data_IF_848794672607
#
_entry.id   IF_848794672607
#
_cell.length_a   1.000
_cell.length_b   1.000
_cell.length_c   1.000
_cell.angle_alpha   90.00
_cell.angle_beta   90.00
_cell.angle_gamma   90.00
#
_symmetry.space_group_name_H-M   'P 1'
#
loop_
_entity.id
_entity.type
_entity.pdbx_description
1 polymer ?
#
# COMPACT_ATOMS: atom_id res chain seq x y z
N UNK A 1 73.40 -45.23 -50.77
CA UNK A 1 74.21 -44.22 -52.10
C UNK A 1 72.87 -43.25 -51.98
N UNK A 2 72.69 -42.51 -51.55
CA UNK A 2 73.12 -40.84 -51.40
C UNK A 2 71.82 -40.68 -50.50
N UNK A 3 72.09 -39.64 -49.11
CA UNK A 3 72.69 -38.48 -48.98
C UNK A 3 71.83 -37.28 -48.87
N UNK A 4 71.33 -36.65 -48.05
CA UNK A 4 71.17 -35.27 -47.80
C UNK A 4 70.89 -34.13 -49.16
N UNK A 5 69.27 -33.51 -48.59
CA UNK A 5 69.39 -32.09 -47.91
C UNK A 5 69.48 -30.78 -49.18
N UNK A 6 68.38 -30.32 -49.90
CA UNK A 6 68.80 -29.17 -49.72
C UNK A 6 67.60 -28.17 -49.79
N UNK A 7 66.53 -26.83 -48.92
CA UNK A 7 66.01 -26.01 -49.42
C UNK A 7 66.42 -24.77 -49.38
N UNK A 8 66.07 -23.81 -49.78
CA UNK A 8 64.58 -23.02 -49.70
C UNK A 8 64.18 -22.13 -50.93
N UNK A 9 62.77 -21.92 -50.98
CA UNK A 9 62.61 -20.27 -50.92
C UNK A 9 61.04 -20.45 -50.45
N UNK A 10 60.38 -19.60 -49.32
CA UNK A 10 59.69 -18.52 -49.56
C UNK A 10 57.79 -18.26 -49.69
N UNK A 11 56.91 -18.14 -48.71
CA UNK A 11 55.99 -17.15 -48.69
C UNK A 11 55.02 -18.04 -48.39
N UNK A 12 54.08 -18.26 -47.28
CA UNK A 12 53.64 -16.92 -46.55
C UNK A 12 52.95 -17.47 -44.88
N UNK A 13 53.41 -16.57 -44.59
CA UNK A 13 53.23 -16.23 -43.40
C UNK A 13 51.52 -16.81 -42.50
N UNK A 14 50.95 -17.09 -41.80
CA UNK A 14 50.12 -16.85 -40.84
C UNK A 14 50.47 -17.45 -39.68
N UNK A 15 51.19 -17.10 -38.30
CA UNK A 15 50.99 -17.17 -37.40
C UNK A 15 49.93 -16.81 -36.39
N UNK A 16 49.30 -18.08 -35.46
CA UNK A 16 48.81 -17.76 -34.19
C UNK A 16 47.69 -17.45 -34.07
N UNK A 17 46.46 -18.41 -33.06
CA UNK A 17 46.37 -17.32 -32.37
C UNK A 17 45.68 -18.56 -30.96
N UNK A 18 46.78 -19.19 -30.62
CA UNK A 18 46.78 -19.80 -29.23
C UNK A 18 45.16 -19.78 -28.28
N UNK A 19 44.14 -20.62 -27.90
CA UNK A 19 43.47 -20.22 -27.10
C UNK A 19 43.70 -19.80 -25.60
N UNK A 20 42.90 -18.62 -25.54
CA UNK A 20 42.98 -17.43 -24.21
C UNK A 20 42.31 -17.84 -23.64
N UNK A 21 41.56 -18.21 -22.52
CA UNK A 21 40.47 -18.12 -21.66
C UNK A 21 40.52 -17.18 -20.78
N UNK A 22 41.65 -16.10 -20.54
CA UNK A 22 41.27 -14.42 -20.08
C UNK A 22 40.07 -13.74 -20.88
N UNK A 23 39.75 -14.25 -22.64
CA UNK A 23 38.54 -13.18 -23.20
C UNK A 23 37.43 -13.36 -22.20
N UNK A 24 36.91 -14.64 -21.48
CA UNK A 24 36.07 -15.25 -20.98
C UNK A 24 36.11 -13.92 -19.70
N UNK A 25 36.96 -13.95 -19.19
CA UNK A 25 36.90 -13.27 -17.95
C UNK A 25 36.90 -11.73 -18.23
N UNK A 26 37.25 -11.06 -19.38
CA UNK A 26 37.21 -9.56 -19.70
C UNK A 26 35.45 -9.28 -19.81
N UNK A 27 34.77 -10.19 -20.43
CA UNK A 27 33.34 -10.09 -20.79
C UNK A 27 33.02 -10.14 -19.15
N UNK A 28 32.95 -11.09 -18.24
CA UNK A 28 32.54 -11.22 -16.97
C UNK A 28 32.68 -10.02 -16.05
N UNK A 29 33.93 -9.11 -16.35
CA UNK A 29 34.36 -7.65 -15.63
C UNK A 29 33.71 -6.80 -16.15
N UNK A 30 32.88 -6.74 -17.32
CA UNK A 30 31.93 -5.77 -17.59
C UNK A 30 30.50 -5.97 -17.01
N UNK A 31 30.11 -6.81 -16.42
CA UNK A 31 28.51 -6.83 -15.77
C UNK A 31 28.74 -6.94 -14.44
N UNK A 32 29.89 -5.97 -13.53
CA UNK A 32 30.32 -6.38 -12.49
C UNK A 32 30.70 -4.65 -11.60
N UNK A 33 30.04 -4.06 -12.62
CA UNK A 33 30.03 -2.36 -12.06
C UNK A 33 28.64 -2.09 -12.09
N UNK A 34 28.03 -1.87 -10.97
CA UNK A 34 26.70 -0.82 -10.71
C UNK A 34 26.25 -1.73 -9.22
N UNK A 35 26.94 -0.89 -8.32
CA UNK A 35 26.47 -1.14 -6.92
C UNK A 35 27.08 0.17 -6.41
N UNK A 36 26.23 1.19 -5.95
CA UNK A 36 25.99 1.63 -5.01
C UNK A 36 27.19 2.63 -4.75
N UNK A 37 26.21 4.46 -4.38
CA UNK A 37 25.70 5.28 -3.95
C UNK A 37 26.22 6.43 -4.09
N UNK A 38 24.91 7.17 -4.44
CA UNK A 38 25.08 8.73 -3.38
C UNK A 38 23.17 8.52 -2.61
N UNK A 39 23.44 8.61 -1.63
CA UNK A 39 22.22 9.25 -0.60
C UNK A 39 22.14 10.88 -1.02
N UNK A 40 21.14 11.18 -0.78
CA UNK A 40 20.46 12.28 -1.21
C UNK A 40 19.24 12.09 0.44
N UNK A 41 19.78 12.24 1.06
CA UNK A 41 18.74 12.79 2.62
C UNK A 41 18.37 13.96 1.92
N UNK A 42 17.18 13.95 1.11
CA UNK A 42 16.71 15.34 1.37
C UNK A 42 15.18 14.94 2.72
N UNK A 43 15.31 15.58 3.08
CA UNK A 43 14.61 16.42 4.49
C UNK A 43 12.92 16.52 3.61
N UNK A 44 12.20 15.74 3.01
CA UNK A 44 10.93 16.24 2.89
C UNK A 44 10.60 16.46 4.31
N UNK A 45 10.26 17.40 4.79
CA UNK A 45 9.60 17.59 5.97
C UNK A 45 7.93 17.05 5.03
N UNK A 46 7.73 15.68 6.41
CA UNK A 46 6.40 15.17 5.82
C UNK A 46 5.64 16.31 6.37
N UNK A 47 5.26 17.40 5.66
CA UNK A 47 3.41 17.72 6.01
C UNK A 47 2.61 16.90 6.77
N UNK A 48 2.43 16.90 7.56
CA UNK A 48 1.29 16.50 8.26
C UNK A 48 0.06 15.97 7.12
N UNK A 49 0.36 15.46 6.17
CA UNK A 49 -1.20 14.92 5.77
C UNK A 49 -1.96 14.49 6.52
N UNK A 50 -3.09 14.64 7.02
CA UNK A 50 -3.52 14.35 7.80
C UNK A 50 -5.08 13.73 6.97
N UNK A 51 -4.09 12.39 6.21
CA UNK A 51 -4.88 11.49 5.25
C UNK A 51 -5.80 10.81 6.64
N UNK A 52 -7.23 10.68 5.65
CA UNK A 52 -8.37 10.40 6.78
C UNK A 52 -8.18 8.94 6.45
N UNK A 53 -6.98 8.44 7.99
CA UNK A 53 -6.81 7.17 8.08
C UNK A 53 -8.84 6.36 8.00
N UNK A 54 -8.68 5.35 6.99
CA UNK A 54 -10.02 4.53 6.63
C UNK A 54 -10.01 3.51 7.72
N UNK A 55 -9.44 3.51 8.76
CA UNK A 55 -9.39 2.38 9.67
C UNK A 55 -9.87 3.33 10.85
N UNK A 56 -10.11 4.31 10.95
CA UNK A 56 -10.54 5.23 12.51
C UNK A 56 -11.76 4.36 12.71
N UNK A 57 -12.18 3.46 13.04
CA UNK A 57 -13.55 3.02 13.69
C UNK A 57 -13.08 2.02 14.44
N UNK A 58 -11.56 1.05 13.74
CA UNK A 58 -11.51 -0.28 14.44
C UNK A 58 -10.25 -0.05 15.16
N UNK A 59 -9.61 1.37 15.10
CA UNK A 59 -8.44 1.36 16.21
C UNK A 59 -8.86 0.61 17.42
N UNK A 60 -7.55 0.65 18.32
CA UNK A 60 -7.91 -0.07 20.04
C UNK A 60 -8.34 1.53 20.60
N UNK A 61 -8.44 2.64 20.01
CA UNK A 61 -8.74 4.25 20.68
C UNK A 61 -10.42 4.02 20.07
N UNK A 62 -10.44 3.57 19.39
CA UNK A 62 -12.03 3.77 18.56
C UNK A 62 -12.92 2.88 19.46
N UNK A 63 -12.00 1.45 19.69
CA UNK A 63 -12.78 0.70 20.96
C UNK A 63 -12.76 1.08 22.21
N UNK A 64 -11.71 1.53 22.60
CA UNK A 64 -11.81 2.48 23.78
C UNK A 64 -12.87 3.53 23.90
N UNK A 65 -12.81 4.40 22.62
CA UNK A 65 -14.07 5.20 22.93
C UNK A 65 -15.69 4.70 22.77
N UNK A 66 -15.89 3.62 22.23
CA UNK A 66 -16.89 2.75 22.30
C UNK A 66 -17.47 2.45 24.02
N UNK A 67 -16.34 2.06 24.40
CA UNK A 67 -16.38 1.33 26.07
C UNK A 67 -16.81 2.08 26.82
N UNK A 68 -16.00 3.12 26.62
CA UNK A 68 -16.53 4.83 27.38
C UNK A 68 -18.07 5.21 27.61
N UNK A 69 -18.03 5.52 26.19
CA UNK A 69 -19.06 6.12 25.56
C UNK A 69 -20.54 5.15 26.37
N UNK A 70 -20.32 3.91 26.23
CA UNK A 70 -21.62 2.80 26.24
C UNK A 70 -21.75 2.75 27.33
N UNK A 71 -20.55 3.25 28.39
CA UNK A 71 -20.64 2.51 29.62
C UNK A 71 -21.07 1.04 30.06
N UNK A 72 -19.96 0.32 29.23
CA UNK A 72 -19.82 -1.30 29.16
C UNK A 72 -19.76 -1.74 30.30
N UNK A 73 -20.22 -2.41 31.15
CA UNK A 73 -19.71 -3.46 32.34
C UNK A 73 -18.59 -4.07 32.24
N UNK A 74 -18.31 -4.54 32.98
CA UNK A 74 -16.83 -5.83 33.12
C UNK A 74 -17.49 -6.53 32.07
N UNK A 75 -18.44 -7.39 32.06
CA UNK A 75 -18.33 -9.00 31.17
C UNK A 75 -18.98 -8.51 29.91
N UNK A 76 -19.48 -7.18 29.46
CA UNK A 76 -19.38 -6.65 27.77
C UNK A 76 -18.18 -6.11 27.33
N UNK A 77 -17.66 -5.05 28.22
CA UNK A 77 -16.61 -5.36 27.61
C UNK A 77 -15.76 -6.31 27.12
N UNK A 78 -15.37 -7.69 28.37
CA UNK A 78 -14.87 -8.75 27.68
C UNK A 78 -15.21 -9.50 26.69
N UNK A 79 -16.28 -9.34 26.13
CA UNK A 79 -17.28 -10.20 25.27
C UNK A 79 -16.86 -9.37 24.14
N UNK A 80 -16.43 -7.69 24.15
CA UNK A 80 -16.27 -6.81 23.17
C UNK A 80 -14.33 -7.09 22.37
N UNK A 81 -14.00 -7.44 23.63
CA UNK A 81 -12.72 -7.41 23.32
C UNK A 81 -12.20 -9.22 22.56
N UNK A 82 -13.45 -10.41 22.64
CA UNK A 82 -13.21 -11.43 22.56
C UNK A 82 -13.60 -11.40 20.89
N UNK A 83 -14.73 -10.30 20.91
CA UNK A 83 -15.49 -10.36 19.56
C UNK A 83 -13.95 -10.08 18.84
N UNK A 84 -13.59 -8.41 19.06
CA UNK A 84 -12.74 -7.73 17.94
C UNK A 84 -11.50 -8.74 17.95
N UNK A 85 -10.79 -9.61 19.23
CA UNK A 85 -9.69 -10.75 19.05
C UNK A 85 -9.99 -11.29 17.99
N UNK A 86 -11.14 -12.36 17.43
CA UNK A 86 -11.35 -13.32 16.69
C UNK A 86 -11.28 -12.31 15.11
N UNK A 87 -11.43 -11.50 14.93
CA UNK A 87 -11.97 -10.92 13.56
C UNK A 87 -10.74 -10.26 13.39
N UNK A 88 -9.87 -9.60 14.37
CA UNK A 88 -8.39 -8.87 14.08
C UNK A 88 -7.66 -9.47 12.94
N UNK A 89 -7.52 -10.58 12.78
CA UNK A 89 -6.69 -11.31 12.01
C UNK A 89 -7.12 -10.88 10.19
N UNK A 90 -8.64 -10.98 10.18
CA UNK A 90 -9.38 -10.96 9.21
C UNK A 90 -9.07 -9.35 8.81
N UNK A 91 -9.66 -8.36 9.56
CA UNK A 91 -9.33 -7.16 9.40
C UNK A 91 -7.87 -6.40 9.19
N UNK A 92 -6.80 -7.22 10.11
CA UNK A 92 -5.54 -6.91 9.59
C UNK A 92 -5.18 -7.40 7.87
N UNK A 93 -5.31 -8.43 7.77
CA UNK A 93 -4.91 -9.07 6.26
C UNK A 93 -6.14 -8.17 5.49
N UNK A 94 -6.83 -7.79 5.54
CA UNK A 94 -7.81 -6.38 4.46
C UNK A 94 -6.88 -5.38 4.67
N UNK A 95 -6.90 -4.47 5.54
CA UNK A 95 -5.93 -3.15 5.42
C UNK A 95 -4.68 -3.44 5.64
N UNK A 96 -3.97 -5.15 5.31
CA UNK A 96 -2.31 -4.50 4.54
C UNK A 96 -3.32 -5.09 2.91
N UNK A 97 -3.83 -5.55 2.49
CA UNK A 97 -4.05 -6.02 0.73
C UNK A 97 -4.65 -4.85 0.57
N UNK A 98 -5.62 -3.39 1.25
CA UNK A 98 -5.68 -2.22 0.81
C UNK A 98 -4.56 -1.17 0.74
N UNK A 99 -3.54 -1.44 1.14
CA UNK A 99 -2.46 -0.51 1.36
C UNK A 99 -1.66 -1.27 0.51
N UNK A 100 -1.08 -2.51 0.19
CA UNK A 100 -0.30 -2.82 -1.24
C UNK A 100 -1.51 -2.36 -2.32
N UNK A 101 -2.79 -2.13 -2.39
CA UNK A 101 -3.16 -2.03 -3.54
C UNK A 101 -3.17 -0.74 -3.92
N UNK A 102 -3.03 0.30 -2.52
CA UNK A 102 -2.68 1.50 -3.07
C UNK A 102 -1.23 2.31 -3.39
N UNK A 103 -0.06 1.33 -2.56
CA UNK A 103 0.79 1.97 -3.38
C UNK A 103 1.57 1.15 -4.44
N UNK A 104 0.46 0.29 -4.89
CA UNK A 104 0.40 -0.43 -6.52
C UNK A 104 0.30 0.93 -7.40
N UNK A 105 -1.12 1.32 -7.27
CA UNK A 105 -2.00 2.23 -8.00
C UNK A 105 -0.72 3.66 -8.20
N UNK A 106 0.30 4.04 -6.84
CA UNK A 106 0.91 5.12 -6.81
C UNK A 106 2.14 4.68 -7.72
N UNK A 107 2.36 3.15 -7.85
CA UNK A 107 3.44 3.18 -8.71
C UNK A 107 3.33 2.68 -10.14
N UNK A 108 1.87 2.82 -10.32
CA UNK A 108 1.83 2.67 -11.84
C UNK A 108 1.27 4.07 -12.66
N UNK A 109 1.07 5.11 -11.74
CA UNK A 109 0.75 6.36 -11.62
C UNK A 109 1.96 7.19 -12.30
N UNK A 110 3.26 6.82 -11.52
CA UNK A 110 4.54 7.45 -11.51
C UNK A 110 5.11 7.02 -12.48
N UNK A 111 4.84 5.77 -13.13
CA UNK A 111 5.58 4.95 -14.38
C UNK A 111 5.58 6.12 -15.69
N UNK A 112 6.84 5.42 -16.33
CA UNK A 112 7.07 6.61 -17.30
C UNK A 112 6.07 6.21 -18.50
N UNK A 113 5.01 5.22 -18.39
CA UNK A 113 3.94 5.12 -19.38
C UNK A 113 2.68 4.19 -18.95
N UNK A 114 1.50 5.14 -18.67
CA UNK A 114 0.45 5.05 -18.34
C UNK A 114 0.01 3.17 -18.83
N UNK A 115 -0.44 2.87 -17.99
CA UNK A 115 -0.71 1.31 -17.87
C UNK A 115 -2.48 1.00 -17.46
N UNK A 116 -3.69 1.36 -18.44
CA UNK A 116 -4.53 1.25 -17.84
C UNK A 116 -5.45 -0.09 -17.65
N UNK A 117 -5.04 -1.03 -17.81
CA UNK A 117 -5.28 -2.31 -18.00
C UNK A 117 -4.77 -2.96 -16.93
N UNK A 118 -3.34 -2.34 -16.07
CA UNK A 118 -3.02 -2.52 -15.08
C UNK A 118 -3.83 -1.35 -13.64
N UNK A 119 -4.03 -0.67 -14.20
CA UNK A 119 -4.82 0.21 -13.36
C UNK A 119 -6.17 -0.22 -12.91
N UNK A 120 -6.63 -0.85 -14.26
CA UNK A 120 -8.05 -0.97 -14.04
C UNK A 120 -8.10 -2.57 -13.03
N UNK A 121 -6.76 -3.38 -13.29
CA UNK A 121 -6.95 -4.60 -12.27
C UNK A 121 -6.17 -4.15 -10.97
N UNK A 122 -5.69 -3.45 -10.54
CA UNK A 122 -5.32 -2.70 -9.44
C UNK A 122 -7.07 -2.29 -8.73
N UNK A 123 -7.61 -1.45 -9.37
CA UNK A 123 -8.75 -0.82 -8.56
C UNK A 123 -9.34 -2.01 -8.67
N UNK A 124 -10.03 -2.91 -9.33
CA UNK A 124 -11.21 -3.89 -9.19
C UNK A 124 -10.40 -4.94 -8.04
N UNK A 125 -9.49 -5.29 -7.87
CA UNK A 125 -9.12 -5.69 -6.23
C UNK A 125 -9.28 -5.02 -5.02
N UNK A 126 -8.98 -3.87 -5.20
CA UNK A 126 -9.16 -2.89 -3.81
C UNK A 126 -10.79 -2.62 -3.96
N UNK A 127 -11.22 -2.32 -4.92
CA UNK A 127 -12.65 -2.36 -4.82
C UNK A 127 -13.77 -3.94 -3.88
N UNK A 128 -13.15 -5.39 -4.19
CA UNK A 128 -13.16 -6.14 -3.66
C UNK A 128 -12.96 -5.91 -2.34
N UNK A 129 -11.79 -5.88 -1.95
CA UNK A 129 -10.89 -6.07 -0.54
C UNK A 129 -11.85 -4.84 0.06
N UNK A 130 -12.06 -3.77 0.03
CA UNK A 130 -13.55 -2.59 0.49
C UNK A 130 -14.44 -3.62 0.88
N UNK A 131 -15.02 -4.04 -0.27
CA UNK A 131 -16.25 -4.54 -0.42
C UNK A 131 -16.29 -5.33 1.65
N UNK A 132 -15.04 -6.37 1.15
CA UNK A 132 -15.05 -7.42 2.18
C UNK A 132 -15.02 -6.68 3.50
N UNK A 133 -13.69 -5.36 3.73
CA UNK A 133 -13.92 -4.63 4.98
C UNK A 133 -15.00 -4.12 5.60
N UNK A 134 -16.17 -3.43 4.25
CA UNK A 134 -17.47 -3.13 5.28
C UNK A 134 -18.02 -4.61 5.49
N UNK A 135 -17.94 -5.60 4.94
CA UNK A 135 -19.01 -6.42 5.33
C UNK A 135 -18.18 -7.04 7.16
N UNK A 136 -16.78 -7.12 6.87
CA UNK A 136 -16.63 -7.33 8.75
C UNK A 136 -16.51 -6.24 9.59
N UNK A 137 -16.64 -4.92 8.81
CA UNK A 137 -17.01 -4.22 9.95
C UNK A 137 -18.29 -3.73 10.56
N UNK A 138 -19.41 -4.65 9.18
CA UNK A 138 -20.71 -4.66 9.55
C UNK A 138 -21.18 -6.15 10.82
N UNK A 139 -20.07 -6.78 10.45
CA UNK A 139 -19.89 -8.07 11.36
C UNK A 139 -19.89 -7.88 12.52
N UNK A 140 -18.60 -7.12 12.95
CA UNK A 140 -18.57 -6.80 14.37
C UNK A 140 -19.53 -5.98 14.46
N UNK A 141 -20.10 -4.77 13.80
CA UNK A 141 -20.75 -3.88 14.51
C UNK A 141 -22.22 -4.52 14.75
N UNK A 142 -22.82 -5.35 14.41
CA UNK A 142 -24.00 -6.42 14.58
C UNK A 142 -23.43 -7.28 16.21
N UNK A 143 -22.35 -8.07 16.02
CA UNK A 143 -22.04 -8.65 17.32
C UNK A 143 -21.93 -7.91 18.50
N UNK A 144 -21.33 -6.51 18.77
CA UNK A 144 -21.39 -5.37 19.72
C UNK A 144 -22.75 -5.29 19.88
N UNK A 145 -23.61 -5.02 19.06
CA UNK A 145 -25.08 -4.47 18.95
C UNK A 145 -25.74 -5.58 20.13
N UNK A 146 -25.16 -6.92 19.35
CA UNK A 146 -26.35 -7.42 20.42
C UNK A 146 -25.72 -7.82 21.97
N UNK A 147 -24.71 -7.74 22.50
CA UNK A 147 -24.60 -7.60 23.99
C UNK A 147 -24.82 -6.48 24.32
N UNK A 148 -25.29 -5.21 23.80
CA UNK A 148 -25.78 -4.05 24.15
C UNK A 148 -27.25 -3.97 25.21
N UNK A 149 -27.38 -3.50 26.46
CA UNK A 149 -28.65 -3.47 26.71
C UNK A 149 -29.50 -2.64 25.98
N UNK A 150 -31.13 -2.29 25.96
CA UNK A 150 -31.54 -1.13 24.92
C UNK A 150 -31.63 -0.03 25.57
N UNK A 151 -31.25 0.13 26.55
CA UNK A 151 -30.46 1.38 26.79
C UNK A 151 -29.39 2.16 25.83
N UNK A 152 -28.08 1.10 26.01
CA UNK A 152 -26.96 1.15 25.42
C UNK A 152 -27.05 1.44 23.91
N UNK A 153 -27.98 0.52 23.28
CA UNK A 153 -28.57 0.58 22.03
C UNK A 153 -29.31 1.82 21.19
N UNK A 154 -29.59 2.28 22.39
CA UNK A 154 -30.34 3.48 21.84
C UNK A 154 -29.85 4.82 21.96
N UNK A 155 -28.23 4.63 23.24
CA UNK A 155 -27.55 5.57 22.84
C UNK A 155 -26.77 5.21 21.74
N UNK A 156 -26.19 4.04 21.39
CA UNK A 156 -25.12 3.99 20.10
C UNK A 156 -26.64 4.62 19.18
N UNK A 157 -27.47 4.07 18.32
CA UNK A 157 -27.97 4.85 17.04
C UNK A 157 -28.18 6.23 17.39
N UNK A 158 -28.33 6.81 18.20
CA UNK A 158 -28.23 8.16 18.37
C UNK A 158 -27.02 8.57 18.09
N UNK A 159 -25.50 8.11 18.77
CA UNK A 159 -24.38 8.69 18.36
C UNK A 159 -24.17 8.17 16.51
N UNK A 160 -24.37 7.50 16.03
CA UNK A 160 -25.01 7.07 14.74
C UNK A 160 -24.94 8.13 13.67
N UNK A 161 -26.74 8.35 14.47
CA UNK A 161 -26.84 9.74 13.36
C UNK A 161 -26.34 10.57 14.11
N UNK A 162 -25.98 10.92 14.99
CA UNK A 162 -25.21 12.23 14.74
C UNK A 162 -24.21 12.53 13.79
N UNK A 163 -23.48 10.93 14.00
CA UNK A 163 -22.47 11.34 12.59
C UNK A 163 -22.74 11.16 11.44
N UNK A 164 -23.98 10.94 10.78
CA UNK A 164 -24.50 11.09 9.74
C UNK A 164 -24.81 12.51 8.99
N UNK A 165 -25.20 13.08 10.26
CA UNK A 165 -25.62 14.99 10.31
C UNK A 165 -24.57 15.33 10.28
N UNK A 166 -23.38 15.37 10.81
CA UNK A 166 -22.08 15.89 11.24
C UNK A 166 -21.70 16.04 9.61
N UNK A 167 -21.54 14.98 8.85
CA UNK A 167 -20.70 14.49 7.72
C UNK A 167 -21.62 15.94 6.88
N UNK A 168 -22.59 15.34 6.90
CA UNK A 168 -23.55 16.53 6.19
C UNK A 168 -23.72 17.90 6.03
N UNK A 169 -22.73 18.37 7.08
CA UNK A 169 -23.17 19.79 7.57
C UNK A 169 -21.80 20.07 7.03
N UNK A 170 -20.41 19.61 7.82
CA UNK A 170 -19.06 19.51 6.76
C UNK A 170 -19.39 20.24 5.33
N UNK A 171 -20.29 19.20 4.74
CA UNK A 171 -20.41 19.50 3.17
C UNK A 171 -20.99 20.14 2.64
N UNK A 172 -22.44 20.96 3.30
CA UNK A 172 -22.82 21.88 3.18
C UNK A 172 -22.19 23.28 3.46
N UNK A 173 -21.64 23.49 4.22
CA UNK A 173 -20.48 24.50 4.79
C UNK A 173 -19.38 24.64 3.94
N UNK A 174 -18.83 23.72 3.16
CA UNK A 174 -17.57 23.83 2.01
C UNK A 174 -18.28 24.35 0.67
N UNK A 175 -19.22 24.23 0.39
CA UNK A 175 -20.70 24.69 -0.60
C UNK A 175 -20.94 25.89 -0.81
N UNK A 176 -20.76 26.71 0.29
CA UNK A 176 -20.98 27.98 0.88
C UNK A 176 -19.99 28.99 0.83
N UNK A 177 -18.43 28.41 0.41
CA UNK A 177 -17.41 29.25 -0.16
C UNK A 177 -16.75 28.91 -0.86
N UNK A 178 -17.76 29.72 -1.91
CA UNK A 178 -16.98 29.54 -2.93
C UNK A 178 -16.53 31.17 -3.15
N UNK A 179 -14.93 31.46 -3.74
CA UNK A 179 -14.23 32.31 -3.39
C UNK A 179 -14.82 33.38 -4.70
N UNK A 180 -15.27 34.58 -3.93
CA UNK A 180 -15.84 35.57 -5.05
C UNK A 180 -14.86 35.72 -6.29
N UNK A 181 -15.91 35.57 -6.96
CA UNK A 181 -14.87 35.61 -8.45
C UNK A 181 -15.07 37.51 -8.67
N UNK A 182 -13.51 38.13 -7.94
CA UNK A 182 -13.40 39.10 -8.34
C UNK A 182 -13.69 39.47 -10.34
N UNK A 183 -14.44 40.37 -10.63
CA UNK A 183 -14.62 40.68 -12.23
C UNK A 183 -13.57 41.65 -12.78
N UNK A 184 -12.48 40.54 -13.06
CA UNK A 184 -11.57 41.56 -13.97
C UNK A 184 -12.48 42.16 -14.82
N UNK A 185 -12.09 43.63 -15.09
CA UNK A 185 -11.81 44.52 -15.52
C UNK A 185 -11.18 44.37 -16.82
#
# INVERSE_FOLDING_TARGET
>A
MKEKQTFPATGVSQGGLMKSNRIKIMIAALVLILLVAVGVSQTVKRAHMHGMHGDGMFSEHAIGFLTDYLNLNEAQQAQAKEIFAKEKPTLDSLSQQMKQGHEALKQLETSSTFDEAKVRSVASQQAQTMTDLIVEKARIHSQLFQILTPEQKTKMTQLMSKHEHGFMRHHQGQQNQQPDQTPNQ
#
